data_IF_609442846699
#
_entry.id   IF_609442846699
#
_cell.length_a   1.000
_cell.length_b   1.000
_cell.length_c   1.000
_cell.angle_alpha   90.00
_cell.angle_beta   90.00
_cell.angle_gamma   90.00
#
_symmetry.space_group_name_H-M   'P 1'
#
loop_
_entity.id
_entity.type
_entity.pdbx_description
1 polymer ?
#
# COMPACT_ATOMS: atom_id res chain seq x y z
N UNK A 1 -5.29 -9.63 -21.10
CA UNK A 1 -5.23 -8.25 -20.57
C UNK A 1 -3.93 -8.15 -19.48
N UNK A 2 -3.24 -7.12 -20.06
CA UNK A 2 -1.74 -7.29 -18.38
C UNK A 2 -2.48 -6.12 -18.40
N UNK A 3 -2.73 -5.61 -16.77
CA UNK A 3 -2.63 -5.07 -16.10
C UNK A 3 -1.46 -4.74 -15.42
N UNK A 4 -0.43 -3.49 -16.05
CA UNK A 4 0.52 -3.39 -14.83
C UNK A 4 0.82 -2.76 -13.85
N UNK A 5 0.04 -2.93 -12.54
CA UNK A 5 0.06 -2.24 -11.62
C UNK A 5 1.48 -2.08 -11.30
N UNK A 6 2.05 -0.75 -11.26
CA UNK A 6 3.59 -0.56 -10.59
C UNK A 6 2.77 0.35 -9.53
N UNK A 7 3.78 0.05 -8.20
CA UNK A 7 3.56 0.31 -7.57
C UNK A 7 5.50 1.03 -6.76
N UNK A 8 5.52 2.32 -6.87
CA UNK A 8 6.64 2.76 -6.43
C UNK A 8 7.14 3.48 -4.79
N UNK A 9 7.36 3.00 -3.82
CA UNK A 9 7.36 3.28 -2.48
C UNK A 9 8.85 4.01 -2.22
N UNK A 10 8.75 5.37 -2.23
CA UNK A 10 9.60 6.42 -1.72
C UNK A 10 9.67 6.86 -0.32
N UNK A 11 10.94 7.37 0.61
CA UNK A 11 10.63 8.18 1.38
C UNK A 11 9.70 8.93 1.83
N UNK A 12 9.18 9.64 0.73
CA UNK A 12 8.05 10.77 1.11
C UNK A 12 6.68 10.34 0.30
N UNK A 13 6.54 9.69 -0.92
CA UNK A 13 5.22 9.16 -1.17
C UNK A 13 5.50 7.91 -1.80
N UNK A 14 4.61 7.59 -1.70
CA UNK A 14 3.77 6.08 -2.27
C UNK A 14 3.06 6.34 -3.85
N UNK A 15 3.57 6.07 -4.64
CA UNK A 15 3.08 6.12 -6.47
C UNK A 15 2.23 4.74 -6.55
N UNK A 16 1.15 4.82 -6.52
CA UNK A 16 0.24 3.73 -7.29
C UNK A 16 -0.36 4.53 -9.08
N UNK A 17 0.03 3.41 -10.08
CA UNK A 17 -0.12 3.39 -11.06
C UNK A 17 -1.05 2.50 -12.07
N UNK A 18 -2.88 2.72 -11.56
CA UNK A 18 -3.13 1.82 -12.56
C UNK A 18 -4.03 2.14 -13.88
N UNK A 19 -3.80 1.13 -14.51
CA UNK A 19 -4.01 1.67 -15.94
C UNK A 19 -5.58 0.94 -15.97
N UNK A 20 -6.72 1.09 -16.07
CA UNK A 20 -7.85 1.10 -16.50
C UNK A 20 -7.92 1.30 -17.98
N UNK A 21 -7.44 0.30 -19.26
CA UNK A 21 -7.46 0.45 -20.24
C UNK A 21 -6.67 1.31 -21.35
N UNK A 22 -7.27 1.34 -22.36
CA UNK A 22 -6.18 1.98 -23.60
C UNK A 22 -6.06 3.80 -23.93
N UNK A 23 -7.01 4.44 -23.07
CA UNK A 23 -6.66 5.80 -22.71
C UNK A 23 -6.90 6.06 -21.10
N UNK A 24 -7.19 5.55 -20.25
CA UNK A 24 -7.34 5.87 -18.78
C UNK A 24 -6.47 5.58 -17.78
N UNK A 25 -5.57 6.08 -18.00
CA UNK A 25 -3.90 6.09 -16.84
C UNK A 25 -4.18 6.58 -15.48
N UNK A 26 -4.83 6.02 -14.64
CA UNK A 26 -5.13 6.88 -13.08
C UNK A 26 -3.30 6.86 -12.76
N UNK A 27 -3.06 7.69 -12.41
CA UNK A 27 -1.79 7.92 -11.21
C UNK A 27 -2.38 8.45 -10.05
N UNK A 28 -2.66 7.79 -9.01
CA UNK A 28 -2.55 8.01 -7.70
C UNK A 28 -1.37 8.13 -6.69
N UNK A 29 -1.23 9.87 -6.24
CA UNK A 29 0.22 9.69 -5.01
C UNK A 29 -0.29 10.15 -3.79
N UNK A 30 -0.24 9.05 -3.00
CA UNK A 30 0.19 9.16 -1.39
C UNK A 30 1.40 9.34 -0.47
N UNK A 31 0.63 10.63 -0.27
CA UNK A 31 2.23 11.11 0.93
C UNK A 31 2.02 10.15 1.44
N UNK A 32 3.10 9.68 2.25
CA UNK A 32 3.46 9.05 4.00
C UNK A 32 2.84 9.73 4.90
N UNK A 33 2.87 11.27 5.08
CA UNK A 33 2.49 12.16 5.70
C UNK A 33 0.84 12.11 6.33
N UNK A 34 0.47 11.09 4.97
CA UNK A 34 -1.16 11.68 4.93
C UNK A 34 -1.67 10.24 5.23
N UNK A 35 -0.67 8.86 6.04
CA UNK A 35 -0.92 7.69 6.16
C UNK A 35 -1.79 7.89 7.92
N UNK A 36 -2.72 7.24 8.17
CA UNK A 36 -3.41 7.74 9.10
C UNK A 36 -3.10 6.07 9.91
N UNK A 37 -3.55 4.84 8.76
CA UNK A 37 -3.46 3.51 9.36
C UNK A 37 -3.21 2.62 8.34
N UNK A 38 -2.63 1.32 8.74
CA UNK A 38 -2.38 0.12 8.13
C UNK A 38 -2.67 -1.06 8.29
N UNK A 39 -3.40 -1.79 7.80
CA UNK A 39 -4.17 -2.93 8.62
C UNK A 39 -3.38 -4.60 7.09
N UNK A 40 -3.23 -5.07 7.90
CA UNK A 40 -3.30 -6.65 7.16
C UNK A 40 -4.46 -7.73 7.21
N UNK A 41 -4.54 -8.10 6.33
CA UNK A 41 -5.95 -8.93 6.26
C UNK A 41 -5.38 -9.95 5.77
N UNK A 42 -5.21 -11.63 6.24
CA UNK A 42 -4.73 -12.94 6.03
C UNK A 42 -5.94 -13.81 5.96
N UNK A 43 -6.64 -14.56 5.08
CA UNK A 43 -7.75 -14.89 5.33
C UNK A 43 -7.94 -16.67 4.78
N UNK A 44 -7.71 -17.35 6.13
CA UNK A 44 -7.88 -19.07 5.55
C UNK A 44 -6.66 -19.54 5.67
N UNK A 45 -6.20 -21.08 5.60
CA UNK A 45 -5.22 -21.58 6.46
C UNK A 45 -4.25 -21.65 5.17
N UNK A 46 -4.44 -21.47 4.00
CA UNK A 46 -3.52 -21.72 2.61
C UNK A 46 -2.68 -19.83 2.97
N UNK A 47 -2.91 -19.21 2.59
CA UNK A 47 -2.63 -17.83 2.99
C UNK A 47 -1.72 -17.62 4.19
N UNK A 48 -2.24 -18.14 5.34
CA UNK A 48 -1.70 -18.37 6.24
C UNK A 48 0.38 -19.37 6.57
N UNK A 49 -0.32 -20.29 5.56
CA UNK A 49 1.09 -21.18 5.46
C UNK A 49 2.22 -20.56 4.72
N UNK A 50 1.15 -19.62 3.46
CA UNK A 50 2.24 -19.78 2.64
C UNK A 50 2.67 -17.91 2.80
N UNK A 51 2.53 -17.39 3.90
CA UNK A 51 2.35 -16.51 4.05
C UNK A 51 2.25 -14.83 3.11
N UNK A 52 0.83 -14.85 2.52
CA UNK A 52 0.80 -14.04 1.89
C UNK A 52 -0.86 -13.60 1.86
N UNK A 53 -0.85 -12.66 1.88
CA UNK A 53 -2.30 -11.94 2.23
C UNK A 53 -2.27 -10.64 1.84
N UNK A 54 -3.14 -9.79 2.15
CA UNK A 54 -3.47 -8.43 1.74
C UNK A 54 -3.14 -7.29 2.28
N UNK A 55 -2.81 -6.28 2.31
CA UNK A 55 -2.77 -4.67 3.02
C UNK A 55 -3.25 -3.60 2.94
N UNK A 56 -3.64 -2.98 3.28
CA UNK A 56 -4.41 -2.11 3.12
C UNK A 56 -4.24 -0.68 3.89
N UNK A 57 -4.30 0.74 3.32
CA UNK A 57 -3.37 2.02 3.96
C UNK A 57 -4.55 2.86 3.42
N UNK A 58 -5.50 3.28 4.89
CA UNK A 58 -5.95 4.46 5.11
C UNK A 58 -4.81 5.63 5.35
N UNK A 59 -5.75 6.44 4.64
CA UNK A 59 -5.08 8.14 4.78
C UNK A 59 -5.94 9.00 5.57
N UNK A 60 -5.37 9.76 5.85
CA UNK A 60 -6.17 10.87 6.32
C UNK A 60 -6.93 12.31 5.06
N UNK A 61 -7.90 11.48 5.27
CA UNK A 61 -8.90 12.43 3.93
C UNK A 61 -10.20 11.63 3.25
N UNK A 62 -10.60 12.05 2.31
CA UNK A 62 -11.83 11.54 1.69
C UNK A 62 -11.70 10.27 0.91
N UNK A 63 -11.61 9.15 1.37
CA UNK A 63 -12.25 7.84 0.95
C UNK A 63 -11.28 7.01 0.27
N UNK A 64 -9.71 7.40 -0.02
CA UNK A 64 -9.15 6.72 -0.85
C UNK A 64 -8.39 5.51 0.10
N UNK A 65 -8.50 4.30 -0.14
CA UNK A 65 -8.22 3.08 0.64
C UNK A 65 -7.20 2.76 -0.62
N UNK A 66 -5.93 2.76 -0.32
CA UNK A 66 -5.30 1.72 -1.21
C UNK A 66 -4.94 0.39 -0.93
N UNK A 67 -5.21 -0.35 -1.62
CA UNK A 67 -5.05 -2.47 -1.34
C UNK A 67 -4.08 -2.73 -2.29
N UNK A 68 -3.45 -3.34 -1.48
CA UNK A 68 -2.13 -4.22 -2.41
C UNK A 68 -3.08 -5.95 -1.94
N UNK A 69 -3.21 -6.66 -2.67
CA UNK A 69 -3.32 -7.66 -3.35
C UNK A 69 -2.53 -9.12 -2.82
N UNK A 70 -2.88 -9.74 -2.37
CA UNK A 70 -2.00 -11.32 -2.34
C UNK A 70 -0.02 -10.87 -2.42
N UNK A 71 -0.05 -10.08 -1.41
CA UNK A 71 1.39 -9.90 -1.29
C UNK A 71 1.99 -10.84 -0.04
N UNK A 72 2.87 -11.19 -0.53
CA UNK A 72 3.95 -11.97 0.31
C UNK A 72 4.47 -10.77 1.42
N UNK A 73 4.13 -12.02 2.48
CA UNK A 73 4.77 -11.43 4.11
C UNK A 73 4.04 -9.75 4.13
N UNK A 74 2.39 -9.98 4.30
CA UNK A 74 2.10 -8.61 4.39
C UNK A 74 2.59 -7.55 6.08
N UNK A 75 2.99 -8.36 6.94
CA UNK A 75 3.42 -7.83 8.23
C UNK A 75 4.47 -6.86 7.35
N UNK A 76 5.60 -7.57 7.16
CA UNK A 76 6.83 -7.27 7.23
C UNK A 76 6.78 -5.94 6.04
N UNK A 77 5.89 -5.80 5.27
CA UNK A 77 5.55 -4.63 4.24
C UNK A 77 4.96 -3.52 4.98
N UNK A 78 4.07 -3.95 5.94
CA UNK A 78 3.14 -2.97 7.10
C UNK A 78 4.57 -2.19 7.84
N UNK A 79 5.57 -3.47 8.25
CA UNK A 79 6.29 -2.66 9.11
C UNK A 79 7.35 -1.91 8.40
N UNK A 80 8.04 -2.10 7.31
CA UNK A 80 8.60 -1.24 6.40
C UNK A 80 8.13 -0.04 6.19
N UNK A 81 6.54 0.33 6.04
CA UNK A 81 5.60 1.13 5.25
C UNK A 81 5.73 1.85 6.78
N UNK A 82 5.23 1.34 8.02
CA UNK A 82 5.42 2.38 9.82
C UNK A 82 6.54 3.15 9.70
N UNK A 83 8.05 2.20 9.24
CA UNK A 83 9.22 2.89 9.88
C UNK A 83 9.45 3.83 8.94
N UNK A 84 8.93 3.81 7.39
CA UNK A 84 9.39 5.00 6.73
C UNK A 84 8.24 6.44 6.80
N UNK A 85 7.24 5.89 7.40
CA UNK A 85 6.54 6.78 7.97
C UNK A 85 6.64 7.81 9.36
N UNK A 86 7.77 7.03 10.10
CA UNK A 86 8.13 7.58 11.84
C UNK A 86 9.32 7.86 11.38
N UNK A 87 10.11 7.74 10.07
CA UNK A 87 11.30 8.36 10.05
C UNK A 87 11.11 9.74 9.26
N UNK A 88 9.38 10.07 8.16
CA UNK A 88 9.65 11.60 7.34
C UNK A 88 8.91 11.77 8.50
N UNK A 89 9.00 12.02 9.46
CA UNK A 89 8.47 12.72 10.87
C UNK A 89 9.03 13.62 11.29
N UNK A 90 9.17 14.77 11.56
CA UNK A 90 10.30 15.00 12.63
C UNK A 90 10.69 14.50 14.25
N UNK A 91 11.40 13.60 15.03
CA UNK A 91 10.84 13.46 16.12
C UNK A 91 10.51 14.93 16.97
N UNK A 92 9.57 14.97 17.86
CA UNK A 92 9.03 15.63 18.68
C UNK A 92 10.01 16.16 19.83
#
# INVERSE_FOLDING_TARGET
MYTLDVWIVTNRRIIDSAQHGFFNRTISELHLTRIQDISVETRGFVQTILHFGDLQVQTAGTEEKFKFHQIPHPEKVKDEIMKLVSTSLPPH
#
